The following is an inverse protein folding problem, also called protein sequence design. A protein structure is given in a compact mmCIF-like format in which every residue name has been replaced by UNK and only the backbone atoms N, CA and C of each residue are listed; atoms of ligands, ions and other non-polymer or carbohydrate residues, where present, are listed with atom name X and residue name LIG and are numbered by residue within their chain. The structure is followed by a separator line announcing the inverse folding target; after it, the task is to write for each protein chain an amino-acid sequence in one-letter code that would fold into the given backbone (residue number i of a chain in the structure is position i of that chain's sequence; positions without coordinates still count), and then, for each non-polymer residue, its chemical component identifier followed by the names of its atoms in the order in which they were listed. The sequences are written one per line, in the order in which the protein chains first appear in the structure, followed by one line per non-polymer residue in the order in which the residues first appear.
data_IF_771688115475
#
_entry.id   IF_771688115475
#
_cell.length_a   1.000
_cell.length_b   1.000
_cell.length_c   1.000
_cell.angle_alpha   90.00
_cell.angle_beta   90.00
_cell.angle_gamma   90.00
#
_symmetry.space_group_name_H-M   'P 1'
#
loop_
_entity.id
_entity.type
_entity.pdbx_description
1 polymer ?
#
# COMPACT_ATOMS: atom_id res chain seq x y z
N UNK A 1 -4.68 9.12 -7.90
CA UNK A 1 -4.42 10.22 -8.64
C UNK A 1 -4.33 11.48 -8.15
N UNK A 2 -3.44 12.30 -7.25
CA UNK A 2 -3.85 13.00 -6.38
C UNK A 2 -2.88 14.74 -7.11
N UNK A 3 -3.46 16.14 -7.02
CA UNK A 3 -2.95 17.41 -6.69
C UNK A 3 -2.30 17.83 -5.17
N UNK A 4 -0.75 18.42 -5.75
CA UNK A 4 -0.55 18.79 -4.26
C UNK A 4 0.07 20.36 -4.63
N UNK A 5 0.21 20.87 -3.63
CA UNK A 5 1.12 22.31 -3.46
C UNK A 5 2.16 22.10 -2.55
N UNK A 6 3.55 22.69 -3.58
CA UNK A 6 4.63 23.36 -2.42
C UNK A 6 5.04 24.53 -2.55
N UNK A 7 4.73 25.07 -1.33
CA UNK A 7 4.89 26.61 -1.15
C UNK A 7 6.26 27.46 -1.27
N UNK A 8 7.16 26.51 -1.05
CA UNK A 8 8.59 27.70 -1.08
C UNK A 8 9.23 27.77 -2.81
N UNK A 9 8.35 27.34 -3.72
CA UNK A 9 8.65 27.98 -5.14
C UNK A 9 6.90 28.11 -5.79
N UNK A 10 6.03 27.72 -5.08
CA UNK A 10 4.57 28.02 -5.70
C UNK A 10 4.49 27.03 -6.81
N UNK A 11 4.82 25.92 -6.71
CA UNK A 11 4.58 24.57 -7.59
C UNK A 11 3.34 23.87 -7.32
N UNK A 12 2.86 23.53 -8.44
CA UNK A 12 1.85 22.46 -8.35
C UNK A 12 2.38 21.16 -8.86
N UNK A 13 1.56 20.30 -7.84
CA UNK A 13 2.74 18.89 -8.15
C UNK A 13 1.55 17.75 -8.57
N UNK A 14 1.26 16.77 -9.60
CA UNK A 14 0.09 15.57 -9.62
C UNK A 14 1.29 14.16 -9.45
N UNK A 15 0.47 13.34 -8.88
CA UNK A 15 0.85 12.01 -8.24
C UNK A 15 0.08 10.94 -8.37
N UNK A 16 0.70 9.94 -8.42
CA UNK A 16 -0.40 8.79 -8.69
C UNK A 16 -1.10 8.70 -6.93
N UNK A 17 0.15 8.73 -6.36
CA UNK A 17 -0.31 8.69 -4.61
C UNK A 17 -0.11 10.22 -3.69
N UNK A 18 -0.45 10.38 -2.73
CA UNK A 18 0.11 11.59 -1.91
C UNK A 18 1.68 11.12 -0.61
N UNK A 19 2.09 9.79 -1.44
CA UNK A 19 3.38 9.90 -0.67
C UNK A 19 4.70 10.48 -1.53
N UNK A 20 4.46 10.17 -2.18
CA UNK A 20 4.83 11.57 -3.67
C UNK A 20 5.37 12.80 -3.42
N UNK A 21 4.37 13.34 -3.26
CA UNK A 21 3.84 14.59 -2.49
C UNK A 21 4.71 15.07 -1.28
N UNK A 22 4.28 13.80 -0.15
CA UNK A 22 5.31 14.02 1.20
C UNK A 22 6.92 13.64 0.83
N UNK A 23 7.31 13.05 -0.12
CA UNK A 23 8.70 12.60 -0.15
C UNK A 23 9.77 13.81 -1.07
N UNK A 24 8.74 14.96 -1.82
CA UNK A 24 8.85 16.23 -2.10
C UNK A 24 8.85 17.46 -1.17
N UNK A 25 8.27 17.08 -0.01
CA UNK A 25 7.87 18.41 0.96
C UNK A 25 6.84 19.23 0.27
N UNK A 26 6.07 18.28 -0.87
CA UNK A 26 4.79 19.23 -1.02
C UNK A 26 3.28 18.64 -0.38
N UNK A 27 2.52 19.48 -0.02
CA UNK A 27 1.29 19.40 0.85
C UNK A 27 0.39 19.12 -0.04
N UNK A 28 -0.45 18.01 0.24
CA UNK A 28 -1.92 17.44 -0.34
C UNK A 28 -2.63 18.01 -0.30
N UNK A 29 -3.49 18.71 -1.65
CA UNK A 29 -4.33 19.61 -1.77
C UNK A 29 -5.82 18.71 -1.78
N UNK A 30 -5.51 17.82 -2.92
CA UNK A 30 -7.02 17.39 -2.68
C UNK A 30 -6.37 16.04 -3.69
N UNK A 31 -7.96 14.62 -3.85
CA UNK A 31 -7.45 14.16 -4.99
C UNK A 31 -8.09 14.54 -6.48
N UNK A 32 -7.74 13.99 -7.40
CA UNK A 32 -8.19 14.62 -8.73
C UNK A 32 -9.59 13.53 -9.27
N UNK A 33 -10.43 14.40 -9.49
CA UNK A 33 -11.63 13.83 -9.82
C UNK A 33 -11.82 13.24 -10.83
N UNK A 34 -12.73 11.94 -10.94
CA UNK A 34 -13.13 11.19 -12.25
C UNK A 34 -13.99 12.10 -13.54
N UNK A 35 -13.12 12.06 -14.78
CA UNK A 35 -13.63 13.01 -15.53
C UNK A 35 -13.16 14.64 -15.55
N UNK A 36 -11.93 14.38 -14.12
CA UNK A 36 -11.08 15.87 -14.65
C UNK A 36 -9.87 16.09 -15.47
N UNK A 37 -10.11 16.88 -16.27
CA UNK A 37 -8.29 17.42 -16.84
C UNK A 37 -7.90 18.59 -15.98
N UNK A 38 -6.93 17.88 -15.88
CA UNK A 38 -5.82 19.03 -14.97
C UNK A 38 -4.64 19.66 -16.19
N UNK A 39 -4.65 21.22 -16.31
CA UNK A 39 -3.57 21.88 -17.12
C UNK A 39 -2.74 22.82 -16.66
N UNK A 40 -1.35 22.42 -16.55
CA UNK A 40 -0.62 23.25 -15.72
C UNK A 40 0.40 24.72 -16.82
N UNK A 41 0.37 25.47 -16.34
CA UNK A 41 0.90 26.17 -17.56
C UNK A 41 1.66 27.98 -16.57
N UNK A 42 2.05 28.64 -17.48
CA UNK A 42 2.69 29.62 -16.99
C UNK A 42 1.70 30.49 -16.39
N UNK A 43 0.62 30.48 -16.35
CA UNK A 43 -0.85 31.33 -16.21
C UNK A 43 -1.27 30.28 -14.94
N UNK A 44 -0.49 29.46 -13.83
CA UNK A 44 -0.85 28.78 -13.19
C UNK A 44 -1.80 27.66 -13.55
N UNK A 45 -2.74 27.20 -12.29
CA UNK A 45 -3.32 25.83 -12.62
C UNK A 45 -4.58 26.26 -13.40
N UNK A 46 -5.08 25.29 -14.00
CA UNK A 46 -6.61 25.13 -14.61
C UNK A 46 -7.40 24.03 -14.69
N UNK A 47 -8.20 24.11 -14.18
CA UNK A 47 -9.14 22.65 -14.20
C UNK A 47 -10.13 22.68 -14.87
N UNK A 48 -10.55 21.20 -15.90
CA UNK A 48 -11.87 21.18 -16.57
C UNK A 48 -12.41 19.82 -16.85
N UNK A 49 -13.85 20.11 -16.77
CA UNK A 49 -14.41 18.72 -16.30
C UNK A 49 -14.47 18.05 -18.01
N UNK A 50 -14.34 17.16 -18.46
CA UNK A 50 -14.45 16.57 -19.79
C UNK A 50 -15.48 15.52 -19.59
N UNK A 51 -16.23 15.42 -18.55
CA UNK A 51 -17.18 14.36 -18.38
C UNK A 51 -18.19 14.71 -16.96
N UNK A 52 -19.13 14.43 -17.34
CA UNK A 52 -20.38 14.64 -16.08
C UNK A 52 -20.22 13.85 -15.51
N UNK A 53 -20.08 12.12 -15.73
CA UNK A 53 -20.06 10.97 -14.93
C UNK A 53 -19.57 10.91 -13.66
N UNK A 54 -19.77 11.31 -12.45
CA UNK A 54 -20.13 11.27 -11.35
C UNK A 54 -19.11 10.00 -10.80
N UNK A 55 -19.61 8.89 -10.80
CA UNK A 55 -19.71 7.42 -10.54
C UNK A 55 -17.47 7.36 -10.20
N UNK A 56 -17.69 6.88 -8.65
CA UNK A 56 -16.15 7.06 -8.76
C UNK A 56 -16.17 4.95 -8.43
N UNK A 57 -15.06 4.40 -9.32
CA UNK A 57 -14.99 3.25 -8.83
C UNK A 57 -13.36 3.04 -8.43
N UNK A 58 -12.73 3.16 -7.94
CA UNK A 58 -11.85 2.76 -6.90
C UNK A 58 -10.63 1.51 -6.89
N UNK A 59 -9.94 1.34 -7.58
CA UNK A 59 -9.37 0.20 -7.42
C UNK A 59 -8.80 -0.10 -5.99
N UNK A 60 -10.05 -1.66 -5.75
CA UNK A 60 -10.03 -1.84 -4.08
C UNK A 60 -8.52 -2.41 -4.05
N UNK A 61 -7.44 -2.84 -5.19
CA UNK A 61 -6.36 -3.87 -4.74
C UNK A 61 -5.00 -2.57 -4.40
N UNK A 62 -5.69 -1.43 -4.78
CA UNK A 62 -5.00 -0.01 -4.44
C UNK A 62 -4.98 -0.26 -2.44
N UNK A 63 -6.55 -0.35 -2.14
CA UNK A 63 -6.21 -0.31 -0.29
C UNK A 63 -5.45 -1.60 -0.20
N UNK A 64 -6.20 -3.25 -0.35
CA UNK A 64 -5.61 -4.20 0.31
C UNK A 64 -3.93 -4.41 -0.21
N UNK A 65 -3.44 -3.56 -1.12
CA UNK A 65 -1.79 -4.00 -1.15
C UNK A 65 -0.91 -3.14 -2.28
N UNK A 66 -1.58 -2.93 -3.14
CA UNK A 66 -0.54 -1.97 -4.06
C UNK A 66 -0.01 -0.20 -3.80
N UNK A 67 -0.72 0.30 -3.19
CA UNK A 67 -0.83 1.66 -2.65
C UNK A 67 0.37 1.31 -1.77
N UNK A 68 1.12 3.05 -1.31
CA UNK A 68 1.87 2.87 -0.34
C UNK A 68 1.38 3.31 0.50
N UNK A 69 1.46 2.25 2.16
CA UNK A 69 0.75 2.71 3.50
C UNK A 69 0.43 3.85 3.97
N UNK A 70 2.01 4.86 3.56
CA UNK A 70 1.38 5.98 3.85
C UNK A 70 0.54 6.53 2.68
N UNK A 71 0.58 6.58 2.04
CA UNK A 71 -0.61 7.37 0.89
C UNK A 71 -2.02 7.45 1.85
N UNK A 72 -2.39 8.87 1.54
CA UNK A 72 -3.64 8.79 1.82
C UNK A 72 -4.31 8.78 0.16
N UNK A 73 -5.29 8.13 -0.23
CA UNK A 73 -6.22 7.96 -1.64
C UNK A 73 -7.68 8.41 -0.80
N UNK A 74 -8.48 9.05 -1.41
CA UNK A 74 -9.43 9.38 -1.33
C UNK A 74 -10.25 9.94 0.05
N UNK A 75 -9.36 10.55 0.96
CA UNK A 75 -9.61 10.40 2.53
C UNK A 75 -9.05 9.83 3.56
N UNK A 76 -8.78 8.11 2.57
CA UNK A 76 -8.65 7.24 3.56
C UNK A 76 -6.94 7.11 3.39
N UNK A 77 -6.38 7.02 4.72
CA UNK A 77 -4.79 6.75 4.95
C UNK A 77 -5.04 5.29 4.44
N UNK A 78 -4.05 4.66 3.55
CA UNK A 78 -3.70 3.18 3.41
C UNK A 78 -3.60 2.17 4.22
N UNK A 79 -2.41 2.86 5.34
CA UNK A 79 -2.41 1.89 6.75
C UNK A 79 -3.42 1.74 7.30
N UNK A 80 -4.41 2.66 7.15
CA UNK A 80 -5.62 2.55 8.53
C UNK A 80 -6.81 1.44 7.78
N UNK A 81 -6.64 1.71 6.56
CA UNK A 81 -7.51 1.55 5.51
C UNK A 81 -7.36 -0.61 5.39
N UNK A 82 -6.39 -0.90 5.67
CA UNK A 82 -5.48 -2.74 5.82
C UNK A 82 -5.48 -2.93 7.18
N UNK A 83 -5.88 -2.13 8.21
CA UNK A 83 -5.77 -2.28 9.45
C UNK A 83 -7.63 -2.66 9.77
N UNK A 84 -8.57 -1.61 9.11
CA UNK A 84 -9.79 -1.62 9.34
C UNK A 84 -10.32 -3.23 8.79
N UNK A 85 -9.49 -3.22 7.30
CA UNK A 85 -10.11 -4.60 6.85
C UNK A 85 -9.67 -5.94 7.55
N UNK A 86 -8.36 -6.30 8.65
CA UNK A 86 -8.36 -6.85 9.37
C UNK A 86 -9.06 -7.00 10.53
N UNK A 87 -9.41 -5.86 11.03
CA UNK A 87 -10.22 -5.81 12.20
C UNK A 87 -11.72 -6.78 11.57
N UNK A 88 -12.60 -6.21 10.92
CA UNK A 88 -13.61 -6.34 10.02
C UNK A 88 -12.86 -7.88 9.50
N UNK A 89 -11.96 -8.65 8.64
CA UNK A 89 -12.04 -10.01 9.16
C UNK A 89 -11.87 -11.21 10.55
N UNK A 90 -11.51 -10.27 11.40
CA UNK A 90 -11.92 -11.28 12.63
C UNK A 90 -12.60 -10.92 13.88
N UNK A 91 -14.19 -10.36 13.34
CA UNK A 91 -15.12 -9.96 13.21
C UNK A 91 -15.95 -10.87 12.46
N UNK A 92 -15.64 -10.87 11.22
CA UNK A 92 -15.83 -12.17 10.61
C UNK A 92 -16.09 -13.65 10.19
N UNK A 93 -15.11 -14.02 10.67
CA UNK A 93 -14.31 -15.17 10.98
C UNK A 93 -13.21 -15.02 12.27
N UNK A 94 -13.66 -15.30 13.44
CA UNK A 94 -12.90 -14.82 14.39
C UNK A 94 -12.41 -16.64 14.80
N UNK A 95 -11.18 -16.64 15.29
CA UNK A 95 -10.22 -17.56 15.83
C UNK A 95 -10.35 -17.65 17.50
N UNK A 96 -11.01 -18.45 17.64
CA UNK A 96 -10.93 -18.63 19.38
C UNK A 96 -9.68 -19.49 20.26
N UNK A 97 -9.36 -20.27 19.46
CA UNK A 97 -8.17 -21.31 20.09
C UNK A 97 -6.52 -20.84 19.30
N UNK A 98 -6.21 -19.41 19.34
CA UNK A 98 -4.69 -19.21 18.61
C UNK A 98 -3.76 -18.52 20.00
N UNK A 99 -2.69 -18.81 20.12
CA UNK A 99 -2.12 -18.06 20.65
C UNK A 99 -1.02 -16.94 20.29
N UNK A 100 -1.16 -16.41 19.07
CA UNK A 100 -0.44 -15.76 17.88
C UNK A 100 -0.86 -15.47 17.00
N UNK A 101 -1.10 -14.00 16.31
CA UNK A 101 -0.92 -13.37 15.01
C UNK A 101 0.26 -13.49 14.46
N UNK A 102 0.56 -13.70 13.75
CA UNK A 102 1.93 -13.77 12.47
C UNK A 102 1.45 -13.19 11.44
N UNK A 103 1.69 -11.51 10.59
CA UNK A 103 2.13 -11.50 9.45
C UNK A 103 2.37 -12.15 8.95
N UNK A 104 2.06 -12.26 7.66
CA UNK A 104 2.87 -12.69 5.99
C UNK A 104 3.92 -10.93 5.94
N UNK A 105 4.76 -11.01 5.66
CA UNK A 105 5.66 -9.47 4.95
C UNK A 105 5.33 -9.42 4.17
N UNK A 106 5.33 -8.33 3.73
CA UNK A 106 5.10 -6.48 4.26
C UNK A 106 4.15 -6.10 4.49
N UNK A 107 3.09 -6.72 3.48
CA UNK A 107 2.04 -5.65 3.22
C UNK A 107 0.77 -5.78 3.83
N UNK A 108 1.05 -7.31 4.58
CA UNK A 108 -0.66 -8.00 5.59
C UNK A 108 -0.14 -7.59 7.02
N UNK A 109 1.21 -6.79 7.48
CA UNK A 109 1.47 -6.51 8.51
C UNK A 109 0.20 -5.74 9.40
N UNK A 110 -0.42 -4.30 8.73
CA UNK A 110 -1.22 -3.68 9.08
C UNK A 110 -2.94 -4.30 9.40
N UNK A 111 -2.99 -5.62 8.49
CA UNK A 111 -4.13 -6.16 8.64
C UNK A 111 -4.16 -6.95 9.76
N UNK A 112 -3.17 -7.73 9.87
CA UNK A 112 -2.65 -9.15 11.20
C UNK A 112 -2.95 -7.93 12.38
N UNK A 113 -2.07 -6.84 12.28
CA UNK A 113 -2.25 -6.24 13.55
C UNK A 113 -3.66 -5.36 13.97
N UNK A 114 -4.37 -5.73 12.69
CA UNK A 114 -5.70 -4.81 12.86
C UNK A 114 -6.53 -6.40 13.40
N UNK A 115 -6.48 -7.65 12.90
CA UNK A 115 -7.06 -8.73 13.56
C UNK A 115 -6.86 -9.01 15.06
N UNK A 116 -5.48 -9.04 15.22
CA UNK A 116 -4.90 -9.76 16.49
C UNK A 116 -5.75 -9.08 17.56
N UNK A 117 -6.00 -7.41 17.66
CA UNK A 117 -6.26 -6.11 17.93
C UNK A 117 -7.53 -6.56 18.66
N UNK A 118 -8.20 -6.91 17.45
CA UNK A 118 -9.94 -7.22 17.65
C UNK A 118 -10.59 -8.28 18.30
N UNK A 119 -9.54 -9.34 18.16
CA UNK A 119 -9.89 -10.58 18.58
C UNK A 119 -9.16 -10.66 20.22
N UNK A 120 -8.46 -10.06 20.31
CA UNK A 120 -7.61 -9.71 22.00
C UNK A 120 -6.61 -10.97 21.97
N UNK A 121 -5.91 -11.04 20.81
CA UNK A 121 -4.43 -12.29 21.06
C UNK A 121 -3.47 -11.28 20.64
N UNK A 122 -1.90 -11.57 20.98
CA UNK A 122 -0.80 -10.99 20.67
C UNK A 122 -0.52 -10.93 19.65
N UNK A 123 -0.04 -9.94 18.93
CA UNK A 123 0.53 -10.00 17.29
C UNK A 123 1.97 -10.15 17.75
N UNK A 124 3.29 -11.00 16.83
CA UNK A 124 4.56 -10.82 17.05
C UNK A 124 5.41 -11.19 15.71
N UNK A 125 6.46 -10.49 15.22
CA UNK A 125 6.79 -11.37 13.71
C UNK A 125 7.32 -12.85 13.92
N UNK A 126 7.08 -14.03 13.03
CA UNK A 126 7.47 -14.91 13.65
C UNK A 126 7.56 -15.37 11.91
N UNK A 127 7.47 -14.42 10.98
CA UNK A 127 8.50 -14.49 9.53
C UNK A 127 8.65 -13.14 9.10
N UNK A 128 10.15 -13.18 8.92
CA UNK A 128 11.13 -12.08 7.96
C UNK A 128 11.06 -11.82 6.38
N UNK A 129 11.07 -11.11 5.99
CA UNK A 129 11.27 -10.85 4.66
C UNK A 129 12.75 -10.72 4.41
N UNK A 130 13.40 -11.09 3.60
CA UNK A 130 14.75 -11.19 3.08
C UNK A 130 15.24 -9.96 2.44
N UNK A 131 15.93 -8.96 3.14
CA UNK A 131 15.95 -7.81 2.24
C UNK A 131 17.24 -7.35 1.64
N UNK A 132 18.12 -8.68 2.11
CA UNK A 132 19.64 -8.05 2.28
C UNK A 132 20.62 -9.24 0.87
N UNK A 133 19.50 -11.01 1.01
CA UNK A 133 20.14 -11.50 0.39
C UNK A 133 19.99 -11.34 -1.21
N UNK A 134 21.15 -11.13 -1.99
CA UNK A 134 21.21 -10.66 -3.41
C UNK A 134 20.15 -11.69 -4.69
N UNK A 135 19.27 -10.75 -4.41
CA UNK A 135 18.59 -11.18 -5.90
C UNK A 135 19.52 -12.04 -6.99
N UNK A 136 19.09 -13.04 -7.25
CA UNK A 136 20.06 -13.69 -8.15
C UNK A 136 19.88 -13.07 -9.58
N UNK A 137 20.26 -13.27 -10.69
CA UNK A 137 19.59 -12.65 -12.09
C UNK A 137 18.44 -12.24 -12.00
N UNK A 138 17.21 -11.36 -12.50
CA UNK A 138 16.47 -10.97 -12.28
C UNK A 138 15.39 -11.82 -13.25
N UNK A 139 15.80 -12.59 -13.96
CA UNK A 139 15.82 -13.77 -14.42
C UNK A 139 16.53 -14.36 -13.92
N UNK A 140 14.95 -15.70 -13.76
CA UNK A 140 15.56 -17.17 -13.21
C UNK A 140 16.02 -17.74 -14.76
N UNK A 141 16.98 -18.75 -15.08
CA UNK A 141 17.26 -19.20 -16.05
C UNK A 141 16.86 -20.43 -15.96
N UNK A 142 16.40 -21.24 -17.47
CA UNK A 142 15.90 -22.49 -17.41
C UNK A 142 16.66 -23.36 -16.77
N UNK A 143 16.28 -23.75 -15.29
CA UNK A 143 17.48 -24.59 -14.60
C UNK A 143 17.42 -26.00 -14.94
N UNK A 144 18.44 -26.83 -15.39
CA UNK A 144 18.13 -28.29 -15.92
C UNK A 144 17.93 -29.06 -14.28
N UNK A 145 18.30 -28.83 -13.07
CA UNK A 145 17.71 -29.99 -12.37
C UNK A 145 16.78 -29.01 -11.10
N UNK A 146 15.59 -29.70 -10.42
CA UNK A 146 14.84 -29.66 -9.92
C UNK A 146 15.24 -28.57 -8.71
N UNK A 147 16.15 -29.43 -7.54
CA UNK A 147 16.96 -28.71 -6.99
C UNK A 147 17.18 -27.46 -6.98
N UNK A 148 17.65 -27.46 -7.81
CA UNK A 148 17.71 -26.17 -8.46
C UNK A 148 16.52 -24.68 -8.70
N UNK A 149 15.15 -25.58 -8.76
CA UNK A 149 14.24 -24.71 -8.87
C UNK A 149 13.17 -24.57 -7.58
N UNK A 150 14.06 -24.71 -6.35
CA UNK A 150 13.71 -23.88 -5.06
C UNK A 150 13.59 -22.21 -4.34
N UNK A 151 13.28 -21.41 -5.03
CA UNK A 151 13.95 -20.45 -5.65
C UNK A 151 12.77 -19.22 -4.94
N UNK A 152 11.56 -19.92 -4.86
CA UNK A 152 9.87 -19.16 -4.47
C UNK A 152 10.02 -18.33 -2.98
N UNK A 153 10.17 -19.63 -2.49
CA UNK A 153 9.80 -19.84 -0.60
C UNK A 153 11.54 -19.07 0.21
N UNK A 154 12.33 -19.07 -0.47
CA UNK A 154 13.74 -19.03 0.19
C UNK A 154 14.01 -17.17 0.86
N UNK A 155 12.70 -16.51 0.38
CA UNK A 155 12.82 -15.11 1.00
C UNK A 155 11.85 -14.83 2.18
N UNK A 156 11.01 -15.49 2.72
CA UNK A 156 10.46 -15.61 3.86
C UNK A 156 11.03 -16.02 5.15
N UNK A 157 11.79 -15.68 5.62
CA UNK A 157 12.43 -16.59 6.75
C UNK A 157 11.58 -16.92 8.09
N UNK A 158 11.32 -18.23 8.76
CA UNK A 158 10.89 -18.15 9.96
C UNK A 158 11.82 -18.02 10.78
N UNK A 159 11.64 -17.05 11.49
CA UNK A 159 12.37 -16.93 12.84
C UNK A 159 12.56 -17.70 13.62
N UNK A 160 14.02 -18.13 14.04
CA UNK A 160 14.06 -19.38 15.32
C UNK A 160 14.72 -19.17 16.31
N UNK A 161 14.51 -19.47 17.50
CA UNK A 161 15.23 -19.42 18.05
C UNK A 161 16.06 -20.24 18.00
#
# INVERSE_FOLDING_TARGET
MVLGHKADNNSYIVASESSALSAVGAKLERDVKPGELIKLSKNGLETEMFSENSKKAHCSFEYTYFAHPTSNMEGSNIYLARKNIGKFMAKKFPIKDADLVIPVPDSARPAALGYAQEIGIPFDEGLLKDRYSRKGPLRSFIEPHQSDRIEINRWIIPIRE
#
